data_IF_090659977741
#
_entry.id   IF_090659977741
#
_cell.length_a   1.000
_cell.length_b   1.000
_cell.length_c   1.000
_cell.angle_alpha   90.00
_cell.angle_beta   90.00
_cell.angle_gamma   90.00
#
_symmetry.space_group_name_H-M   'P 1'
#
loop_
_entity.id
_entity.type
_entity.pdbx_description
1 polymer ?
#
# COMPACT_ATOMS: atom_id res chain seq x y z
N UNK A 1 5.17 52.09 -5.45
CA UNK A 1 4.13 51.37 -5.00
C UNK A 1 3.92 50.50 -5.89
N UNK A 2 3.89 49.53 -5.57
CA UNK A 2 3.24 48.29 -6.61
C UNK A 2 1.83 48.31 -7.20
N UNK A 3 2.16 48.05 -8.52
CA UNK A 3 0.37 48.22 -9.08
C UNK A 3 -0.58 47.59 -8.66
N UNK A 4 -1.38 47.64 -7.80
CA UNK A 4 -2.23 46.72 -7.20
C UNK A 4 -2.99 45.78 -8.32
N UNK A 5 -3.04 46.46 -9.42
CA UNK A 5 -3.90 45.29 -10.63
C UNK A 5 -2.30 44.65 -11.14
N UNK A 6 -1.33 44.75 -11.01
CA UNK A 6 -0.21 44.55 -12.21
C UNK A 6 0.55 43.01 -11.23
N UNK A 7 0.26 42.96 -10.10
CA UNK A 7 0.89 42.07 -8.60
C UNK A 7 -0.32 41.50 -8.56
N UNK A 8 -1.86 41.79 -8.81
CA UNK A 8 -3.23 40.20 -9.07
C UNK A 8 -3.04 39.47 -9.99
N UNK A 9 -2.65 40.32 -11.10
CA UNK A 9 -2.32 39.99 -12.49
C UNK A 9 -0.99 38.80 -12.63
N UNK A 10 0.38 39.04 -11.89
CA UNK A 10 0.89 38.05 -11.90
C UNK A 10 0.94 37.04 -10.79
N UNK A 11 0.09 36.93 -9.69
CA UNK A 11 -0.80 36.06 -8.98
C UNK A 11 -1.26 35.04 -9.80
N UNK A 12 -2.18 35.51 -10.48
CA UNK A 12 -3.41 34.77 -11.07
C UNK A 12 -2.51 34.20 -12.48
N UNK A 13 -1.63 34.61 -13.17
CA UNK A 13 -0.86 33.75 -14.12
C UNK A 13 0.58 32.91 -13.35
N UNK A 14 0.73 33.01 -12.21
CA UNK A 14 1.23 31.98 -11.39
C UNK A 14 0.62 30.82 -11.17
N UNK A 15 -0.66 30.96 -10.70
CA UNK A 15 -1.42 30.06 -10.35
C UNK A 15 -1.81 28.95 -11.79
N UNK A 16 -2.45 30.17 -12.71
CA UNK A 16 -2.67 29.43 -14.12
C UNK A 16 -1.79 28.46 -14.39
N UNK A 17 -0.83 29.14 -14.41
CA UNK A 17 0.40 28.36 -15.08
C UNK A 17 0.77 27.38 -14.22
N UNK A 18 1.25 27.59 -13.10
CA UNK A 18 1.39 26.21 -12.00
C UNK A 18 1.06 25.48 -11.22
N UNK A 19 -0.17 25.69 -11.42
CA UNK A 19 -2.08 24.90 -11.41
C UNK A 19 -1.70 23.93 -12.58
N UNK A 20 -1.90 24.15 -13.57
CA UNK A 20 -2.07 23.93 -14.64
C UNK A 20 -1.25 23.14 -14.92
N UNK A 21 -0.30 23.17 -15.06
CA UNK A 21 0.86 22.03 -15.36
C UNK A 21 1.04 21.05 -14.27
N UNK A 22 0.48 21.50 -13.04
CA UNK A 22 0.33 20.26 -11.75
C UNK A 22 -0.52 19.40 -12.20
N UNK A 23 -2.00 19.77 -12.73
CA UNK A 23 -2.89 18.67 -13.23
C UNK A 23 -2.08 18.01 -14.30
N UNK A 24 -1.49 18.55 -15.47
CA UNK A 24 -1.37 17.69 -16.75
C UNK A 24 0.13 16.64 -16.42
N UNK A 25 1.00 17.03 -15.19
CA UNK A 25 1.94 16.27 -14.88
C UNK A 25 1.18 15.18 -13.65
N UNK A 26 0.04 15.47 -13.63
CA UNK A 26 -0.16 14.31 -12.35
C UNK A 26 -1.21 13.28 -13.49
N UNK A 27 -2.40 14.06 -13.89
CA UNK A 27 -2.74 13.46 -15.36
C UNK A 27 -1.73 12.15 -15.68
N UNK A 28 -0.98 12.70 -16.47
CA UNK A 28 0.21 11.76 -17.24
C UNK A 28 0.56 10.85 -16.09
N UNK A 29 1.45 11.57 -14.87
CA UNK A 29 2.51 11.01 -13.82
C UNK A 29 1.81 9.62 -13.34
N UNK A 30 1.18 10.07 -13.31
CA UNK A 30 0.33 9.08 -12.00
C UNK A 30 -0.12 7.73 -12.94
N UNK A 31 -0.57 7.65 -13.80
CA UNK A 31 -0.71 6.73 -14.43
C UNK A 31 0.25 5.96 -14.99
N UNK A 32 1.32 6.54 -15.34
CA UNK A 32 2.58 6.11 -15.80
C UNK A 32 3.30 5.83 -14.16
N UNK A 33 3.23 5.87 -13.26
CA UNK A 33 3.88 5.33 -12.11
C UNK A 33 2.83 4.10 -11.87
N UNK A 34 2.33 4.39 -11.85
CA UNK A 34 1.06 3.29 -11.32
C UNK A 34 1.37 1.78 -12.42
N UNK A 35 1.62 2.25 -13.99
CA UNK A 35 2.59 1.11 -14.94
C UNK A 35 3.50 0.61 -14.79
N UNK A 36 4.78 1.69 -14.50
CA UNK A 36 5.89 1.30 -13.99
C UNK A 36 6.43 0.33 -12.33
N UNK A 37 4.99 0.46 -11.59
CA UNK A 37 5.65 -0.18 -10.16
C UNK A 37 4.84 -1.38 -10.33
N UNK A 38 4.19 -2.03 -11.59
CA UNK A 38 4.14 -3.57 -11.74
C UNK A 38 5.43 -4.24 -12.08
N UNK A 39 5.66 -5.30 -11.27
CA UNK A 39 6.55 -5.82 -11.18
C UNK A 39 7.21 -6.69 -12.70
N UNK A 40 7.22 -6.27 -13.82
CA UNK A 40 7.67 -7.33 -14.74
C UNK A 40 8.77 -7.29 -15.51
N UNK A 41 9.67 -6.76 -15.60
CA UNK A 41 10.93 -7.06 -16.28
C UNK A 41 12.33 -5.75 -15.76
N UNK A 42 13.34 -6.45 -15.64
CA UNK A 42 14.60 -5.95 -15.70
C UNK A 42 15.08 -4.24 -16.52
N UNK A 43 14.00 -4.55 -16.75
CA UNK A 43 13.90 -2.83 -18.25
C UNK A 43 13.64 -1.51 -17.10
N UNK A 44 12.39 -2.05 -16.70
CA UNK A 44 11.73 -1.33 -15.77
C UNK A 44 12.81 -0.63 -14.38
N UNK A 45 13.59 -1.33 -13.98
CA UNK A 45 14.53 -1.03 -13.20
C UNK A 45 15.42 0.30 -13.97
N UNK A 46 15.93 -0.03 -14.98
CA UNK A 46 16.83 1.27 -15.91
C UNK A 46 15.90 2.68 -15.80
N UNK A 47 14.60 2.64 -16.16
CA UNK A 47 13.81 3.45 -16.75
C UNK A 47 13.38 3.79 -14.97
N UNK A 48 13.53 3.45 -14.01
CA UNK A 48 13.55 3.97 -12.57
C UNK A 48 14.73 5.03 -12.65
N UNK A 49 15.63 4.25 -12.83
CA UNK A 49 16.98 5.20 -12.54
C UNK A 49 16.89 6.05 -13.84
N UNK A 50 16.35 6.38 -14.56
CA UNK A 50 16.38 7.60 -15.48
C UNK A 50 15.78 8.44 -14.74
N UNK A 51 13.92 7.87 -14.71
CA UNK A 51 13.11 8.80 -14.40
C UNK A 51 13.76 9.19 -12.78
N UNK A 52 14.05 9.36 -12.13
CA UNK A 52 15.09 9.61 -10.54
C UNK A 52 16.28 10.58 -11.34
N UNK A 53 16.88 10.14 -12.37
CA UNK A 53 18.08 10.61 -13.00
C UNK A 53 17.44 12.69 -13.53
N UNK A 54 16.70 12.59 -13.82
CA UNK A 54 15.46 13.67 -14.71
C UNK A 54 14.86 15.05 -13.36
N UNK A 55 14.90 14.08 -12.10
CA UNK A 55 14.61 15.16 -10.78
C UNK A 55 15.99 16.29 -10.90
N UNK A 56 16.62 16.17 -11.35
CA UNK A 56 17.96 16.88 -11.20
C UNK A 56 18.00 17.74 -12.57
N UNK A 57 17.29 17.84 -13.67
CA UNK A 57 17.55 18.54 -14.73
C UNK A 57 17.22 19.82 -14.28
N UNK A 58 18.33 20.38 -15.25
CA UNK A 58 18.50 22.00 -14.90
C UNK A 58 17.08 22.81 -15.68
N UNK A 59 16.77 23.96 -14.45
CA UNK A 59 15.16 24.96 -15.28
C UNK A 59 15.09 25.18 -16.51
N UNK A 60 16.61 25.73 -17.10
CA UNK A 60 17.37 26.61 -18.01
C UNK A 60 17.44 25.54 -19.15
N UNK A 61 18.04 24.28 -18.90
CA UNK A 61 17.80 23.47 -20.20
C UNK A 61 16.53 23.07 -20.99
N UNK A 62 15.60 23.07 -19.52
CA UNK A 62 14.47 22.45 -20.17
C UNK A 62 13.55 24.00 -21.27
N UNK A 63 13.98 24.99 -20.79
CA UNK A 63 13.85 26.19 -20.82
C UNK A 63 13.87 26.54 -22.45
N UNK A 64 15.56 26.24 -22.77
CA UNK A 64 16.24 26.15 -24.03
C UNK A 64 15.14 25.11 -24.88
N UNK A 65 15.47 23.92 -24.44
CA UNK A 65 14.64 23.15 -25.21
C UNK A 65 13.57 23.21 -25.71
N UNK A 66 12.73 23.98 -25.03
CA UNK A 66 11.43 23.71 -25.54
C UNK A 66 10.94 25.38 -25.77
N UNK A 67 12.05 26.59 -25.81
CA UNK A 67 12.46 27.57 -26.08
C UNK A 67 12.48 26.78 -28.05
N UNK A 68 13.61 26.25 -28.05
CA UNK A 68 13.84 25.87 -29.46
C UNK A 68 12.66 24.77 -30.20
N UNK A 69 12.25 24.49 -29.34
CA UNK A 69 10.90 23.62 -30.36
C UNK A 69 9.68 24.68 -30.77
N UNK A 70 9.88 25.92 -29.92
CA UNK A 70 8.36 26.34 -30.61
C UNK A 70 9.03 27.62 -31.19
N UNK A 71 10.23 27.86 -31.69
CA UNK A 71 10.62 28.89 -32.11
C UNK A 71 10.44 28.75 -33.71
N UNK A 72 10.46 29.86 -34.48
CA UNK A 72 9.94 29.61 -35.65
C UNK A 72 10.50 28.74 -36.74
N UNK A 73 12.04 28.50 -36.13
CA UNK A 73 12.78 27.61 -37.06
C UNK A 73 12.53 25.75 -36.28
N UNK A 74 11.86 25.75 -35.09
CA UNK A 74 11.65 25.04 -34.35
C UNK A 74 10.20 23.43 -35.16
N UNK A 75 10.42 22.50 -34.60
CA UNK A 75 9.59 21.60 -34.63
C UNK A 75 8.18 21.98 -34.70
N UNK A 76 8.16 22.68 -33.75
CA UNK A 76 6.27 23.22 -33.01
C UNK A 76 6.33 24.50 -33.40
N UNK A 77 7.00 25.24 -34.44
CA UNK A 77 7.08 27.11 -34.95
C UNK A 77 6.10 27.08 -35.28
N UNK A 78 5.14 26.69 -36.05
CA UNK A 78 3.82 26.52 -36.74
C UNK A 78 2.93 26.89 -35.47
N UNK A 79 2.38 26.37 -34.41
CA UNK A 79 1.83 26.79 -33.64
C UNK A 79 1.97 28.36 -32.71
N UNK A 80 2.85 28.74 -33.13
CA UNK A 80 2.99 30.24 -32.19
C UNK A 80 2.99 30.44 -30.94
N UNK A 81 3.26 29.59 -30.06
CA UNK A 81 2.92 29.36 -28.82
C UNK A 81 4.31 29.64 -27.96
N UNK A 82 5.22 30.30 -28.22
CA UNK A 82 6.25 31.23 -27.54
C UNK A 82 6.13 32.49 -27.22
N UNK A 83 6.19 33.03 -25.70
CA UNK A 83 5.89 34.17 -25.23
C UNK A 83 4.32 33.69 -24.74
N UNK A 84 3.82 33.00 -24.47
CA UNK A 84 2.61 32.61 -24.25
C UNK A 84 2.39 31.76 -22.97
N UNK A 85 1.69 31.99 -22.52
CA UNK A 85 1.11 31.32 -20.92
C UNK A 85 1.00 29.53 -21.66
N UNK A 86 0.44 28.85 -22.56
CA UNK A 86 0.33 27.97 -22.77
C UNK A 86 1.70 27.31 -22.76
N UNK A 87 2.90 28.08 -23.66
CA UNK A 87 4.22 27.26 -23.49
C UNK A 87 4.64 27.53 -22.06
N UNK A 88 4.72 28.15 -21.67
CA UNK A 88 5.11 28.24 -19.94
C UNK A 88 4.74 27.06 -19.42
N UNK A 89 3.08 26.90 -19.35
CA UNK A 89 2.51 25.76 -18.76
C UNK A 89 3.27 24.33 -19.28
N UNK A 90 3.63 24.24 -20.57
CA UNK A 90 4.51 23.31 -21.11
C UNK A 90 5.45 22.84 -20.73
N UNK A 91 6.55 23.97 -20.30
CA UNK A 91 7.30 23.79 -19.90
C UNK A 91 7.78 23.59 -18.85
N UNK A 92 6.99 24.00 -17.74
CA UNK A 92 6.70 23.20 -16.09
C UNK A 92 6.18 22.01 -16.19
N UNK A 93 5.53 22.04 -17.26
CA UNK A 93 4.73 20.16 -17.19
C UNK A 93 6.00 19.29 -17.76
N UNK A 94 6.44 19.20 -18.25
CA UNK A 94 8.14 18.81 -18.71
C UNK A 94 9.13 18.68 -17.45
N UNK A 95 9.27 19.84 -16.74
CA UNK A 95 9.84 19.69 -15.70
C UNK A 95 9.97 19.25 -14.03
N UNK A 96 8.19 18.67 -13.98
CA UNK A 96 7.63 18.52 -12.96
C UNK A 96 7.31 16.98 -13.47
N UNK A 97 6.80 16.53 -14.42
CA UNK A 97 6.42 15.63 -14.89
C UNK A 97 7.06 14.35 -14.28
N UNK A 98 8.59 14.45 -14.24
CA UNK A 98 9.35 13.14 -13.99
C UNK A 98 9.05 13.06 -12.29
N UNK A 99 9.24 14.09 -11.82
CA UNK A 99 9.05 14.11 -9.72
C UNK A 99 7.31 13.31 -9.26
N UNK A 100 6.30 14.17 -10.35
CA UNK A 100 5.08 12.96 -10.32
C UNK A 100 4.75 11.43 -10.66
N UNK A 101 5.93 10.96 -11.93
CA UNK A 101 5.59 9.82 -12.21
C UNK A 101 6.48 9.00 -11.87
N UNK A 102 7.91 9.44 -10.97
CA UNK A 102 8.60 8.91 -10.05
C UNK A 102 8.11 8.50 -8.32
N UNK A 103 7.68 9.69 -7.87
CA UNK A 103 7.15 9.59 -6.70
C UNK A 103 5.71 8.72 -6.97
N UNK A 104 4.88 8.92 -7.66
CA UNK A 104 3.71 7.60 -7.46
C UNK A 104 4.07 6.76 -7.94
N UNK A 105 5.06 6.22 -8.67
CA UNK A 105 5.27 5.04 -9.05
C UNK A 105 6.01 4.19 -8.00
N UNK A 106 6.67 5.02 -6.72
CA UNK A 106 7.36 4.72 -5.61
C UNK A 106 6.00 4.10 -4.67
N UNK A 107 5.01 5.38 -4.60
CA UNK A 107 3.82 5.11 -4.21
C UNK A 107 3.23 3.64 -4.47
N UNK A 108 2.99 3.21 -5.54
CA UNK A 108 2.46 1.95 -6.13
C UNK A 108 3.33 1.27 -5.94
N UNK A 109 4.50 1.13 -5.60
CA UNK A 109 5.26 -0.32 -5.37
C UNK A 109 5.30 -0.40 -3.75
N UNK A 110 5.65 0.76 -3.12
CA UNK A 110 4.91 0.55 -1.74
C UNK A 110 3.58 -0.15 -1.86
N UNK A 111 2.66 -0.19 -1.75
CA UNK A 111 1.74 -0.45 -2.04
C UNK A 111 1.33 -2.51 -2.03
N UNK A 112 2.06 -1.88 -3.69
CA UNK A 112 2.61 -3.85 -4.27
C UNK A 112 3.29 -4.36 -3.19
N UNK A 113 4.34 -3.93 -2.35
CA UNK A 113 5.02 -4.93 -1.68
C UNK A 113 4.22 -5.40 -0.52
N UNK A 114 3.67 -4.12 0.55
CA UNK A 114 2.70 -4.50 1.34
C UNK A 114 1.48 -4.77 1.65
N UNK A 115 0.94 -5.11 0.49
CA UNK A 115 -0.46 -5.39 0.36
C UNK A 115 -0.71 -6.18 -0.45
N UNK A 116 0.20 -6.91 -1.55
CA UNK A 116 -0.17 -7.95 -2.52
C UNK A 116 -0.91 -9.06 -2.46
N UNK A 117 -0.41 -9.58 -1.23
CA UNK A 117 -0.59 -10.79 -0.77
C UNK A 117 -1.68 -10.73 -0.03
N UNK A 118 -2.71 -9.78 0.57
CA UNK A 118 -3.95 -9.61 0.78
C UNK A 118 -4.83 -9.53 0.02
N UNK A 119 -4.80 -8.58 -1.28
CA UNK A 119 -5.33 -8.53 -1.97
C UNK A 119 -5.60 -9.79 -2.82
N UNK A 120 -4.51 -10.53 -3.22
CA UNK A 120 -4.48 -11.15 -4.19
C UNK A 120 -5.40 -12.49 -2.97
N UNK A 121 -5.57 -12.97 -1.96
CA UNK A 121 -5.97 -13.85 -1.40
C UNK A 121 -7.93 -13.52 -1.18
N UNK A 122 -8.18 -12.70 -0.98
CA UNK A 122 -9.39 -11.99 -1.08
C UNK A 122 -10.07 -11.69 -2.26
N UNK A 123 -10.01 -12.49 -3.03
CA UNK A 123 -10.88 -12.98 -4.03
C UNK A 123 -11.51 -11.78 -4.76
N UNK A 124 -10.95 -10.64 -4.77
CA UNK A 124 -11.10 -9.23 -5.66
C UNK A 124 -10.87 -9.30 -6.81
N UNK A 125 -11.79 -8.56 -7.49
CA UNK A 125 -11.89 -9.11 -8.98
C UNK A 125 -10.97 -7.23 -9.69
N UNK A 126 -10.15 -7.40 -10.85
CA UNK A 126 -9.30 -6.72 -11.20
C UNK A 126 -9.64 -5.32 -11.06
N UNK A 127 -11.18 -4.94 -11.24
CA UNK A 127 -11.47 -3.49 -11.21
C UNK A 127 -11.41 -2.69 -9.55
N UNK A 128 -11.83 -3.84 -8.68
CA UNK A 128 -11.91 -3.67 -7.55
C UNK A 128 -10.47 -3.73 -6.72
N UNK A 129 -9.36 -4.53 -6.84
CA UNK A 129 -7.97 -4.28 -6.64
C UNK A 129 -7.65 -3.31 -6.95
N UNK A 130 -7.81 -2.65 -8.60
CA UNK A 130 -7.05 -1.74 -9.10
C UNK A 130 -7.66 -0.29 -8.02
N UNK A 131 -8.91 -0.28 -7.42
CA UNK A 131 -9.43 1.14 -6.66
C UNK A 131 -8.80 0.47 -5.31
N UNK A 132 -8.55 -0.29 -5.13
CA UNK A 132 -8.07 -0.30 -3.69
C UNK A 132 -6.43 0.03 -3.85
N UNK A 133 -6.00 -0.33 -4.69
CA UNK A 133 -3.92 0.44 -5.01
C UNK A 133 -4.76 1.80 -5.06
N UNK A 134 -5.04 2.07 -5.71
CA UNK A 134 -5.11 3.78 -5.72
C UNK A 134 -5.56 4.55 -4.89
N UNK A 135 -6.61 3.77 -3.75
CA UNK A 135 -6.95 4.10 -2.52
C UNK A 135 -5.85 4.33 -1.78
N UNK A 136 -4.97 3.32 -1.53
CA UNK A 136 -3.90 3.09 -0.25
C UNK A 136 -2.53 3.85 -1.22
N UNK A 137 -2.16 3.76 -2.42
CA UNK A 137 -1.22 4.66 -2.63
C UNK A 137 -1.23 5.92 -2.80
N UNK A 138 -2.56 6.83 -2.45
CA UNK A 138 -2.89 7.90 -2.34
C UNK A 138 -2.59 9.15 -1.21
N UNK A 139 -1.83 8.65 -0.50
CA UNK A 139 -1.23 9.40 0.48
C UNK A 139 0.25 9.67 -0.48
N UNK A 140 1.01 8.69 -0.81
CA UNK A 140 2.28 8.79 -1.53
C UNK A 140 1.60 9.65 -2.62
N UNK A 141 1.21 9.15 -3.51
CA UNK A 141 0.65 10.26 -5.05
C UNK A 141 0.36 11.82 -4.44
N UNK A 142 -0.18 12.33 -3.52
CA UNK A 142 -0.27 13.48 -2.97
C UNK A 142 0.98 13.83 -2.44
N UNK A 143 1.78 13.35 -1.76
CA UNK A 143 2.99 13.74 -1.61
C UNK A 143 4.24 14.02 -2.80
N UNK A 144 3.78 13.17 -3.70
CA UNK A 144 4.23 13.50 -4.84
C UNK A 144 3.86 14.52 -5.62
N UNK A 145 2.48 14.92 -6.06
CA UNK A 145 1.91 16.01 -6.12
C UNK A 145 2.34 17.51 -5.62
N UNK A 146 1.89 17.14 -4.52
CA UNK A 146 2.50 18.62 -3.33
C UNK A 146 4.24 18.88 -3.75
N UNK A 147 5.24 18.32 -3.78
CA UNK A 147 6.43 18.59 -4.42
C UNK A 147 6.78 18.96 -5.64
N UNK A 148 5.77 18.30 -6.52
CA UNK A 148 5.90 18.85 -7.96
C UNK A 148 5.33 20.21 -8.23
N UNK A 149 4.14 20.79 -7.14
CA UNK A 149 3.09 21.79 -7.16
C UNK A 149 4.55 22.61 -6.73
N UNK A 150 4.99 22.31 -5.75
CA UNK A 150 6.00 23.68 -5.04
C UNK A 150 7.11 23.66 -6.05
N UNK A 151 7.81 22.86 -6.61
CA UNK A 151 8.91 23.38 -7.78
C UNK A 151 8.17 23.77 -8.91
N UNK A 152 6.77 23.74 -9.76
CA UNK A 152 6.76 24.69 -10.57
C UNK A 152 5.59 26.00 -9.67
N UNK A 153 5.83 26.56 -8.89
CA UNK A 153 5.66 27.61 -8.30
C UNK A 153 6.94 28.52 -7.83
N UNK A 154 7.93 27.69 -7.81
CA UNK A 154 9.42 28.09 -7.47
C UNK A 154 10.14 28.54 -8.93
N UNK A 155 9.67 28.21 -10.01
CA UNK A 155 9.75 28.32 -11.01
C UNK A 155 10.49 29.52 -12.00
N UNK A 156 11.77 30.05 -12.13
CA UNK A 156 11.71 30.87 -12.64
C UNK A 156 12.69 30.97 -14.23
N UNK A 157 13.80 29.72 -14.21
CA UNK A 157 14.45 30.11 -15.32
C UNK A 157 13.72 29.16 -16.70
N UNK A 158 13.06 28.26 -16.76
CA UNK A 158 12.05 28.08 -17.39
C UNK A 158 11.02 28.95 -18.24
N UNK A 159 10.34 29.70 -16.99
CA UNK A 159 9.47 29.97 -17.42
C UNK A 159 9.51 31.86 -18.19
N UNK A 160 10.91 32.24 -17.87
CA UNK A 160 11.35 33.74 -18.30
C UNK A 160 11.47 33.46 -19.35
N UNK A 161 12.60 32.52 -20.10
CA UNK A 161 12.66 32.32 -21.21
C UNK A 161 11.82 31.81 -22.17
N UNK A 162 10.34 31.08 -21.79
CA UNK A 162 9.52 30.79 -22.71
C UNK A 162 8.26 31.72 -22.60
N UNK A 163 8.29 32.36 -21.76
CA UNK A 163 7.44 33.36 -21.14
C UNK A 163 7.85 34.71 -21.89
N UNK A 164 8.80 34.92 -21.86
CA UNK A 164 9.28 36.62 -22.03
C UNK A 164 9.30 37.72 -20.75
N UNK A 165 8.33 36.95 -19.60
CA UNK A 165 8.19 38.11 -18.52
C UNK A 165 7.47 39.13 -19.06
N UNK A 166 6.50 39.41 -20.11
CA UNK A 166 5.74 40.28 -20.58
C UNK A 166 4.65 40.80 -19.50
N UNK A 167 4.28 42.15 -19.22
CA UNK A 167 3.44 42.55 -18.11
C UNK A 167 2.34 42.35 -18.85
N UNK A 168 1.29 42.09 -17.67
CA UNK A 168 -0.30 41.74 -18.62
C UNK A 168 -0.58 40.17 -19.15
N UNK A 169 0.62 39.57 -19.45
CA UNK A 169 0.35 38.45 -20.30
C UNK A 169 0.73 36.82 -19.81
N UNK A 170 2.51 37.16 -19.65
CA UNK A 170 3.03 36.04 -19.10
C UNK A 170 4.14 36.02 -17.89
N UNK A 171 4.48 37.59 -17.73
CA UNK A 171 4.79 37.59 -15.84
C UNK A 171 4.19 37.45 -14.81
N UNK A 172 4.81 36.72 -13.92
CA UNK A 172 4.98 35.53 -12.59
C UNK A 172 5.20 36.25 -11.82
N UNK A 173 4.95 35.63 -10.32
CA UNK A 173 5.59 36.40 -9.11
C UNK A 173 6.87 36.36 -9.06
N UNK A 174 7.37 35.27 -9.26
CA UNK A 174 8.80 34.81 -10.08
C UNK A 174 9.65 35.63 -10.36
N UNK A 175 9.09 35.81 -11.84
CA UNK A 175 9.90 36.48 -12.82
C UNK A 175 9.76 37.98 -12.37
N UNK A 176 9.07 38.40 -11.76
CA UNK A 176 8.33 39.88 -10.87
C UNK A 176 9.82 39.98 -9.94
N UNK A 177 9.96 39.16 -9.05
CA UNK A 177 11.00 39.24 -8.56
C UNK A 177 12.58 39.49 -9.09
N UNK A 178 12.32 38.68 -10.06
CA UNK A 178 13.72 38.89 -10.77
C UNK A 178 14.02 40.24 -11.26
N UNK A 179 13.22 40.86 -12.05
CA UNK A 179 12.79 42.14 -12.42
C UNK A 179 13.00 43.08 -11.48
N UNK A 180 12.00 43.14 -10.35
CA UNK A 180 12.06 44.18 -9.32
C UNK A 180 14.03 44.17 -8.85
N UNK A 181 14.42 42.75 -8.14
CA UNK A 181 16.05 42.63 -7.90
C UNK A 181 17.02 43.28 -9.48
N UNK A 182 16.76 42.89 -10.38
CA UNK A 182 17.38 43.73 -11.08
C UNK A 182 17.51 45.24 -11.27
N UNK A 183 16.30 46.08 -11.12
CA UNK A 183 16.49 47.53 -11.25
C UNK A 183 16.78 48.04 -9.53
N UNK A 184 17.36 47.29 -8.43
CA UNK A 184 18.14 47.30 -7.49
C UNK A 184 16.55 47.54 -6.78
N UNK A 185 15.94 47.06 -6.68
CA UNK A 185 14.16 47.67 -5.77
C UNK A 185 14.49 46.60 -4.91
N UNK A 186 15.55 46.22 -3.81
CA UNK A 186 15.54 44.89 -2.74
C UNK A 186 14.74 45.16 -2.04
N UNK A 187 13.57 45.94 -1.68
CA UNK A 187 12.59 45.78 -1.11
C UNK A 187 11.33 45.54 -1.18
N UNK A 188 11.01 45.95 -2.65
CA UNK A 188 10.01 45.30 -3.05
C UNK A 188 10.11 43.91 -3.61
N UNK A 189 11.21 43.22 -4.00
CA UNK A 189 11.43 41.56 -4.30
C UNK A 189 11.38 41.51 -3.00
N UNK A 190 11.69 41.96 -1.83
CA UNK A 190 12.10 40.86 -0.76
C UNK A 190 10.17 40.70 -0.17
N UNK A 191 9.30 42.16 -0.50
CA UNK A 191 8.09 41.72 -0.02
C UNK A 191 7.27 40.50 -1.47
N UNK A 192 7.33 40.44 -2.10
CA UNK A 192 7.26 39.41 -3.38
C UNK A 192 7.66 38.21 -2.54
N UNK A 193 8.79 38.27 -2.59
CA UNK A 193 9.17 37.01 -2.38
C UNK A 193 8.28 36.29 -0.81
N UNK A 194 8.72 37.20 0.11
CA UNK A 194 7.43 36.84 1.32
C UNK A 194 5.87 36.29 1.06
N UNK A 195 5.53 37.72 -0.07
CA UNK A 195 3.97 36.88 -0.21
C UNK A 195 3.69 35.63 -1.12
N UNK A 196 5.13 35.46 -1.84
CA UNK A 196 4.64 33.87 -2.65
C UNK A 196 5.50 33.07 -1.66
N UNK A 197 6.25 32.98 -0.94
CA UNK A 197 5.88 31.88 0.03
C UNK A 197 4.68 31.72 1.24
N UNK A 198 4.26 32.91 1.40
CA UNK A 198 3.01 32.75 2.50
C UNK A 198 2.46 32.55 1.98
N UNK A 199 1.78 32.59 0.40
CA UNK A 199 0.66 32.05 -0.59
C UNK A 199 0.86 30.51 -0.44
N UNK A 200 2.06 29.93 -0.82
CA UNK A 200 2.64 28.78 -1.42
C UNK A 200 2.60 27.61 -0.35
N UNK A 201 2.97 28.56 1.37
CA UNK A 201 2.38 27.87 2.16
C UNK A 201 1.01 27.13 2.53
N UNK A 202 -0.25 28.57 2.82
CA UNK A 202 -1.30 28.86 2.44
C UNK A 202 -1.85 27.74 1.76
N UNK A 203 -1.46 26.98 0.30
CA UNK A 203 -2.15 26.08 -0.42
C UNK A 203 -1.73 25.49 0.25
N UNK A 204 -0.99 24.69 0.56
CA UNK A 204 -0.13 23.60 0.64
C UNK A 204 -0.80 23.11 2.36
N UNK A 205 -1.03 24.07 3.29
CA UNK A 205 -1.43 24.01 4.67
C UNK A 205 -3.02 23.47 4.35
N UNK A 206 -4.01 24.71 3.22
CA UNK A 206 -5.01 24.18 2.90
C UNK A 206 -5.75 22.89 2.57
N UNK A 207 -4.43 22.40 1.62
CA UNK A 207 -4.82 21.03 0.85
C UNK A 207 -4.69 19.60 1.88
N UNK A 208 -3.45 20.28 2.53
CA UNK A 208 -3.28 18.94 4.21
C UNK A 208 -4.70 19.34 5.43
N UNK A 209 -5.38 20.19 5.44
CA UNK A 209 -6.29 20.74 6.31
C UNK A 209 -7.77 20.03 5.61
N UNK A 210 -7.94 19.68 4.00
CA UNK A 210 -9.03 19.30 3.36
C UNK A 210 -8.87 17.87 3.70
N UNK A 211 -7.50 17.31 3.25
CA UNK A 211 -7.47 15.92 3.88
C UNK A 211 -8.10 15.24 5.46
N UNK A 212 -7.83 15.98 6.16
CA UNK A 212 -7.82 15.47 7.46
C UNK A 212 -9.46 15.59 7.86
N UNK A 213 -10.51 16.14 7.33
CA UNK A 213 -11.44 16.29 7.61
C UNK A 213 -12.34 15.32 7.50
N UNK A 214 -12.08 14.57 6.21
CA UNK A 214 -12.55 13.57 5.35
C UNK A 214 -12.65 12.26 6.26
N UNK A 215 -12.03 12.21 7.50
CA UNK A 215 -11.87 11.02 8.21
C UNK A 215 -12.95 10.92 9.71
N UNK A 216 -13.97 11.78 9.27
CA UNK A 216 -14.73 11.71 10.42
C UNK A 216 -16.33 10.77 10.05
N UNK A 217 -16.27 9.91 9.30
CA UNK A 217 -17.79 9.23 9.10
C UNK A 217 -18.18 8.40 10.81
N UNK A 218 -19.37 8.97 11.15
CA UNK A 218 -20.24 8.13 12.41
C UNK A 218 -20.72 7.18 11.60
N UNK A 219 -20.62 5.99 12.88
CA UNK A 219 -20.65 4.65 12.34
C UNK A 219 -22.00 4.30 13.04
N UNK A 220 -22.82 4.04 12.62
CA UNK A 220 -23.78 3.83 13.20
C UNK A 220 -24.04 2.32 13.74
N UNK A 221 -24.09 1.85 15.41
CA UNK A 221 -24.15 0.72 15.66
C UNK A 221 -25.55 -0.59 14.97
N UNK A 222 -25.35 -1.01 14.63
CA UNK A 222 -26.35 -2.10 13.90
C UNK A 222 -25.66 -3.56 14.31
N UNK A 223 -26.50 -4.26 15.27
CA UNK A 223 -26.36 -5.61 15.90
C UNK A 223 -26.04 -6.84 14.56
N UNK A 224 -24.88 -6.90 14.06
CA UNK A 224 -25.32 -8.31 13.05
C UNK A 224 -24.68 -9.73 13.89
N UNK A 225 -25.48 -10.36 13.41
CA UNK A 225 -25.44 -12.13 13.45
C UNK A 225 -23.56 -12.57 12.86
N UNK A 226 -23.55 -13.17 13.68
CA UNK A 226 -22.15 -13.73 13.55
C UNK A 226 -22.20 -14.81 12.48
N UNK A 227 -21.93 -14.64 11.09
CA UNK A 227 -21.81 -15.60 10.11
C UNK A 227 -21.64 -17.06 10.19
N UNK A 228 -22.34 -17.58 9.26
CA UNK A 228 -22.39 -19.52 8.82
C UNK A 228 -21.52 -19.60 8.13
N UNK A 229 -19.85 -19.70 8.29
CA UNK A 229 -18.85 -19.74 7.29
C UNK A 229 -19.41 -21.24 6.54
N UNK A 230 -19.14 -21.39 5.39
CA UNK A 230 -18.93 -22.72 4.10
C UNK A 230 -18.07 -23.47 4.52
N UNK A 231 -18.19 -24.64 4.92
CA UNK A 231 -17.08 -25.49 5.41
C UNK A 231 -16.26 -26.01 3.50
N UNK A 232 -15.38 -26.79 3.61
CA UNK A 232 -15.01 -27.42 2.34
C UNK A 232 -16.02 -28.22 2.18
N UNK A 233 -16.00 -28.79 0.54
CA UNK A 233 -16.95 -30.11 0.34
C UNK A 233 -16.17 -31.26 0.78
N UNK A 234 -14.81 -31.44 0.03
CA UNK A 234 -14.01 -32.73 0.50
C UNK A 234 -13.00 -32.71 1.00
N UNK A 235 -12.21 -34.13 1.66
CA UNK A 235 -10.42 -34.07 2.07
C UNK A 235 -10.42 -33.81 0.61
N UNK A 236 -8.99 -32.58 0.59
CA UNK A 236 -8.22 -32.35 0.14
C UNK A 236 -6.37 -33.08 0.64
N UNK A 237 -6.56 -34.08 -0.30
CA UNK A 237 -4.16 -34.37 0.19
C UNK A 237 -3.48 -33.74 -0.56
N UNK A 238 -2.83 -32.72 -0.68
CA UNK A 238 -1.64 -31.88 -0.99
C UNK A 238 -0.28 -32.15 -1.02
N UNK A 239 0.26 -32.12 -2.11
CA UNK A 239 2.08 -32.62 -1.85
C UNK A 239 2.58 -31.13 -2.52
N UNK A 240 3.28 -30.44 -1.50
CA UNK A 240 3.47 -29.18 -1.65
C UNK A 240 5.19 -29.04 -2.03
N UNK A 241 5.38 -28.72 -2.99
CA UNK A 241 6.90 -28.16 -3.48
C UNK A 241 7.43 -27.12 -4.01
N UNK A 242 8.29 -25.98 -3.01
CA UNK A 242 8.42 -24.36 -3.20
C UNK A 242 10.14 -24.17 -3.73
N UNK A 243 10.01 -23.72 -4.72
CA UNK A 243 11.66 -23.22 -5.13
C UNK A 243 11.85 -22.00 -5.17
N UNK A 244 12.76 -21.15 -4.38
CA UNK A 244 13.09 -19.80 -4.17
C UNK A 244 14.53 -19.36 -4.90
N UNK A 245 14.68 -19.10 -5.94
CA UNK A 245 15.96 -18.21 -6.37
C UNK A 245 17.01 -19.63 -6.24
N UNK A 246 16.31 -20.70 -7.14
CA UNK A 246 17.54 -21.84 -7.14
C UNK A 246 17.50 -22.61 -5.98
N UNK A 247 16.62 -22.28 -5.06
CA UNK A 247 17.09 -23.33 -3.64
C UNK A 247 15.85 -23.83 -3.56
N UNK A 248 15.34 -25.53 -3.22
CA UNK A 248 14.33 -25.91 -2.54
C UNK A 248 13.77 -25.22 -1.10
N UNK A 249 12.87 -24.58 -0.97
CA UNK A 249 12.24 -23.99 0.16
C UNK A 249 11.09 -25.15 0.73
N UNK A 250 10.49 -25.59 0.01
CA UNK A 250 9.70 -26.87 0.52
C UNK A 250 10.15 -28.07 -0.40
N UNK A 251 10.49 -29.44 -0.12
CA UNK A 251 10.23 -30.83 -0.83
C UNK A 251 9.26 -31.96 -0.38
N UNK A 252 8.55 -31.83 -1.21
CA UNK A 252 7.31 -32.35 -1.35
C UNK A 252 6.69 -32.75 0.29
N UNK A 253 5.98 -31.89 0.72
CA UNK A 253 5.52 -31.80 1.97
C UNK A 253 4.19 -31.97 1.49
N UNK A 254 3.33 -33.24 2.44
CA UNK A 254 2.65 -33.64 2.31
C UNK A 254 1.33 -32.94 3.55
N UNK A 255 0.41 -32.20 2.92
CA UNK A 255 -0.61 -31.66 4.15
C UNK A 255 -2.04 -32.57 3.88
N UNK A 256 -2.81 -33.02 4.44
CA UNK A 256 -3.90 -33.38 4.40
C UNK A 256 -5.06 -32.30 4.76
N UNK A 257 -6.08 -31.88 4.22
CA UNK A 257 -6.84 -30.85 4.45
C UNK A 257 -8.29 -31.00 4.66
N UNK A 258 -8.99 -30.99 6.03
CA UNK A 258 -10.42 -32.36 6.32
C UNK A 258 -11.38 -30.54 6.38
N UNK A 259 -12.48 -30.98 6.11
CA UNK A 259 -13.44 -30.24 6.36
C UNK A 259 -14.03 -30.34 8.15
N UNK A 260 -13.86 -29.02 9.09
CA UNK A 260 -14.19 -29.27 10.26
C UNK A 260 -12.78 -29.55 10.61
N UNK A 261 -11.52 -29.11 10.60
CA UNK A 261 -10.62 -29.92 11.41
C UNK A 261 -9.18 -28.60 11.41
N UNK A 262 -8.78 -28.87 12.59
CA UNK A 262 -7.99 -27.56 13.31
C UNK A 262 -6.66 -28.41 12.61
N UNK A 263 -5.62 -28.54 11.38
CA UNK A 263 -4.00 -28.87 11.08
C UNK A 263 -3.37 -27.50 11.83
N UNK A 264 -2.45 -27.92 13.22
CA UNK A 264 -1.26 -27.27 13.31
C UNK A 264 -0.20 -27.24 12.74
N UNK A 265 0.55 -26.49 12.54
CA UNK A 265 1.84 -26.37 11.52
C UNK A 265 3.07 -25.88 12.83
N UNK A 266 4.34 -27.01 12.91
CA UNK A 266 4.92 -26.41 13.99
C UNK A 266 6.47 -26.40 13.64
N UNK A 267 7.44 -26.20 13.94
CA UNK A 267 8.90 -26.34 13.44
C UNK A 267 9.64 -24.89 13.86
N UNK A 268 10.91 -25.09 14.08
CA UNK A 268 12.08 -23.85 13.86
C UNK A 268 11.63 -22.67 12.95
N UNK A 269 12.18 -21.77 13.48
CA UNK A 269 12.55 -20.28 12.50
C UNK A 269 12.82 -21.29 11.29
N UNK A 270 12.27 -20.65 9.86
CA UNK A 270 13.14 -20.93 8.45
C UNK A 270 12.95 -22.34 8.26
N UNK A 271 11.85 -23.09 8.73
CA UNK A 271 11.70 -24.85 8.65
C UNK A 271 10.36 -24.55 6.79
N UNK A 272 10.23 -23.15 7.14
CA UNK A 272 9.47 -23.22 5.69
C UNK A 272 7.82 -23.38 5.90
N UNK A 273 7.25 -22.99 7.37
CA UNK A 273 5.92 -22.79 7.39
C UNK A 273 5.07 -21.83 6.86
N UNK A 274 5.51 -20.41 7.01
CA UNK A 274 5.03 -19.84 6.09
C UNK A 274 4.82 -19.61 4.79
N UNK A 275 5.68 -20.24 4.17
CA UNK A 275 6.33 -20.59 2.59
C UNK A 275 4.85 -21.80 2.50
N UNK A 276 4.72 -22.89 3.11
CA UNK A 276 3.42 -23.88 3.06
C UNK A 276 2.50 -22.89 3.14
N UNK A 277 2.22 -22.43 4.10
CA UNK A 277 0.71 -21.37 4.14
C UNK A 277 0.29 -20.78 3.07
N UNK A 278 1.80 -20.05 2.49
CA UNK A 278 1.41 -18.97 1.21
C UNK A 278 1.03 -19.82 -0.51
N UNK A 279 2.05 -21.11 -0.36
CA UNK A 279 1.64 -22.06 -1.41
C UNK A 279 -0.12 -22.24 -1.04
N UNK A 280 -0.69 -22.98 0.20
CA UNK A 280 -1.61 -23.17 0.13
C UNK A 280 -3.04 -21.98 0.09
N UNK A 281 -2.39 -20.40 -0.07
CA UNK A 281 -2.93 -19.89 -0.58
C UNK A 281 -3.00 -19.30 -1.88
N UNK A 282 -2.15 -20.20 -2.54
CA UNK A 282 -1.87 -20.01 -3.85
C UNK A 282 -0.92 -18.41 -4.36
N UNK A 283 -0.11 -18.62 -3.44
CA UNK A 283 0.56 -17.14 -3.37
C UNK A 283 1.92 -17.28 -4.09
N UNK A 284 2.69 -18.86 -3.56
CA UNK A 284 3.45 -19.47 -4.33
C UNK A 284 3.51 -20.98 -4.56
N UNK A 285 4.22 -21.27 -5.51
CA UNK A 285 4.16 -22.67 -5.81
C UNK A 285 3.32 -22.77 -7.47
N UNK A 286 2.83 -23.94 -7.79
CA UNK A 286 2.02 -24.06 -9.22
C UNK A 286 0.69 -24.63 -8.61
N UNK A 287 0.81 -25.04 -7.27
CA UNK A 287 -0.61 -25.96 -6.54
C UNK A 287 -1.22 -25.18 -5.78
N UNK A 288 -2.33 -24.74 -6.65
CA UNK A 288 -3.27 -23.27 -5.99
C UNK A 288 -4.49 -24.78 -5.17
N UNK A 289 -4.54 -24.43 -3.92
CA UNK A 289 -5.14 -25.23 -2.94
C UNK A 289 -6.49 -24.71 -3.10
N UNK A 290 -6.61 -23.55 -2.94
CA UNK A 290 -8.11 -22.84 -3.23
C UNK A 290 -8.44 -22.14 -4.20
N UNK A 291 -9.71 -21.78 -4.17
CA UNK A 291 -10.10 -20.76 -5.24
C UNK A 291 -10.43 -19.40 -4.59
N UNK A 292 -10.11 -18.19 -5.48
CA UNK A 292 -9.88 -17.24 -5.15
C UNK A 292 -11.20 -16.31 -3.93
N UNK A 293 -12.54 -17.16 -3.90
CA UNK A 293 -13.37 -16.94 -2.98
C UNK A 293 -13.34 -17.88 -1.72
N UNK A 294 -12.63 -19.13 -1.83
CA UNK A 294 -13.27 -19.74 -0.52
C UNK A 294 -11.62 -20.10 0.52
N UNK A 295 -10.64 -19.14 0.03
CA UNK A 295 -9.37 -19.53 0.86
C UNK A 295 -9.24 -17.89 1.49
N UNK A 296 -8.65 -17.98 3.13
CA UNK A 296 -8.55 -16.79 3.71
C UNK A 296 -6.93 -16.83 4.38
N UNK A 297 -6.26 -16.01 3.67
CA UNK A 297 -5.13 -16.25 5.10
C UNK A 297 -4.42 -14.84 5.65
N UNK A 298 -4.21 -15.20 6.53
CA UNK A 298 -4.11 -14.28 7.80
C UNK A 298 -2.84 -14.41 8.51
N UNK A 299 -1.70 -13.25 7.30
CA UNK A 299 -0.26 -13.02 7.54
C UNK A 299 0.39 -12.80 8.78
N UNK A 300 1.09 -13.61 9.53
CA UNK A 300 2.18 -12.61 11.03
C UNK A 300 1.76 -11.38 11.09
N UNK A 301 2.46 -10.23 10.37
CA UNK A 301 2.17 -8.83 10.21
C UNK A 301 0.59 -8.69 9.84
N UNK A 302 0.24 -7.56 10.88
CA UNK A 302 -1.36 -7.26 10.35
C UNK A 302 -1.39 -5.98 9.12
N UNK A 303 -1.68 -6.27 8.08
CA UNK A 303 -2.65 -5.48 7.21
C UNK A 303 -3.59 -5.07 7.18
N UNK A 304 -3.73 -3.74 7.37
CA UNK A 304 -5.27 -2.75 7.13
C UNK A 304 -5.09 -2.27 6.49
N UNK A 305 -6.24 -2.29 5.32
CA UNK A 305 -6.19 -1.67 4.35
C UNK A 305 -7.18 -0.46 4.27
N UNK A 306 -7.95 0.08 5.18
CA UNK A 306 -8.64 1.30 5.86
C UNK A 306 -8.42 2.50 6.84
N UNK A 307 -8.44 3.56 6.62
CA UNK A 307 -8.44 4.58 7.33
C UNK A 307 -9.04 4.78 8.97
N UNK A 308 -9.93 3.53 9.13
CA UNK A 308 -10.57 3.51 10.60
C UNK A 308 -11.00 2.20 10.47
N UNK A 309 -11.10 1.88 11.89
CA UNK A 309 -11.57 0.41 12.05
C UNK A 309 -12.75 -0.05 11.58
N UNK A 310 -13.43 1.02 12.12
CA UNK A 310 -15.17 1.10 11.29
C UNK A 310 -15.48 0.66 10.15
N UNK A 311 -14.31 0.96 9.24
CA UNK A 311 -13.95 1.09 7.95
C UNK A 311 -13.55 -0.33 7.74
N UNK A 312 -12.87 -0.70 8.36
CA UNK A 312 -11.64 -2.27 7.96
C UNK A 312 -12.60 -2.94 8.27
N UNK A 313 -13.30 -3.31 9.09
CA UNK A 313 -13.88 -4.40 9.39
C UNK A 313 -15.63 -4.62 8.56
N UNK A 314 -16.05 -3.23 8.18
CA UNK A 314 -17.04 -3.46 6.84
C UNK A 314 -15.87 -3.97 5.88
N UNK A 315 -15.30 -3.87 5.60
CA UNK A 315 -14.69 -3.72 3.81
C UNK A 315 -15.07 -4.80 3.41
N UNK A 316 -14.69 -6.25 4.00
CA UNK A 316 -15.88 -7.36 3.06
C UNK A 316 -17.24 -7.68 2.78
N UNK A 317 -17.95 -7.18 3.46
CA UNK A 317 -19.42 -6.72 3.48
C UNK A 317 -19.55 -5.86 1.71
N UNK A 318 -18.44 -4.47 1.85
CA UNK A 318 -18.32 -3.54 0.89
C UNK A 318 -17.70 -4.17 -0.33
N UNK A 319 -16.95 -4.94 -0.05
CA UNK A 319 -16.32 -5.72 -1.58
C UNK A 319 -17.24 -6.86 -2.01
N UNK A 320 -17.96 -7.62 -1.17
CA UNK A 320 -18.28 -8.64 -1.62
C UNK A 320 -20.57 -8.67 -0.46
N UNK A 321 -21.18 -7.57 -1.88
CA UNK A 321 -22.61 -7.14 -1.20
C UNK A 321 -23.34 -8.96 -0.83
N UNK A 322 -22.88 -9.84 -1.60
CA UNK A 322 -23.39 -10.98 -1.01
C UNK A 322 -23.46 -11.66 0.21
N UNK A 323 -22.09 -11.49 0.91
CA UNK A 323 -21.65 -11.66 2.18
C UNK A 323 -23.11 -11.05 3.52
N UNK A 324 -23.17 -11.48 4.16
CA UNK A 324 -23.64 -11.09 5.13
C UNK A 324 -22.58 -9.44 6.37
N UNK A 325 -23.43 -8.70 6.43
CA UNK A 325 -22.52 -7.55 7.17
C UNK A 325 -21.99 -8.08 8.73
N UNK A 326 -21.55 -8.72 8.80
CA UNK A 326 -20.18 -9.50 9.63
C UNK A 326 -19.61 -8.67 10.64
N UNK A 327 -19.00 -8.00 9.95
CA UNK A 327 -17.95 -6.91 10.86
C UNK A 327 -18.11 -6.39 11.83
N UNK A 328 -19.47 -6.18 12.36
CA UNK A 328 -19.83 -5.17 13.38
C UNK A 328 -19.79 -6.57 14.83
N UNK A 329 -20.07 -7.36 14.69
CA UNK A 329 -20.93 -8.58 15.38
C UNK A 329 -18.76 -9.21 15.32
N UNK A 330 -18.53 -9.27 14.63
CA UNK A 330 -16.64 -9.45 15.12
C UNK A 330 -15.84 -8.63 15.82
N UNK A 331 -16.18 -7.31 15.39
CA UNK A 331 -15.62 -5.88 16.22
C UNK A 331 -16.13 -6.67 17.67
N UNK A 332 -17.34 -6.44 17.80
CA UNK A 332 -17.87 -6.62 19.17
C UNK A 332 -16.92 -7.77 19.93
N UNK A 333 -16.99 -8.91 19.36
CA UNK A 333 -16.31 -10.20 19.66
C UNK A 333 -15.16 -10.18 20.41
N UNK A 334 -13.87 -9.10 19.28
CA UNK A 334 -12.80 -9.12 19.32
C UNK A 334 -12.89 -7.52 20.50
N UNK A 335 -13.45 -7.15 20.98
CA UNK A 335 -13.48 -5.85 21.50
C UNK A 335 -12.99 -4.71 21.06
N UNK A 336 -13.54 -4.07 19.95
CA UNK A 336 -13.10 -3.24 18.97
C UNK A 336 -13.85 -1.50 19.26
N UNK A 337 -15.05 -2.20 19.91
CA UNK A 337 -16.42 -0.98 19.70
C UNK A 337 -16.11 0.06 19.91
N UNK A 338 -15.34 0.63 21.10
CA UNK A 338 -14.93 1.79 21.50
C UNK A 338 -13.55 2.02 20.31
N UNK A 339 -12.83 1.62 19.55
CA UNK A 339 -11.75 1.90 18.12
C UNK A 339 -12.33 2.12 17.13
N UNK A 340 -13.88 1.80 16.95
CA UNK A 340 -14.68 2.42 15.08
C UNK A 340 -13.96 3.03 14.93
N UNK A 341 -14.15 4.44 15.11
CA UNK A 341 -13.96 5.47 15.23
C UNK A 341 -12.31 5.90 14.85
N UNK A 342 -11.45 5.41 15.97
CA UNK A 342 -10.46 5.23 15.83
C UNK A 342 -9.09 5.02 14.22
N UNK A 343 -8.38 6.47 14.34
CA UNK A 343 -7.30 5.75 12.68
C UNK A 343 -6.67 4.36 12.42
N UNK A 344 -6.29 3.65 11.45
CA UNK A 344 -5.73 1.88 11.68
C UNK A 344 -4.56 2.57 11.90
N UNK A 345 -3.56 3.86 11.68
CA UNK A 345 -2.58 4.49 11.96
C UNK A 345 -2.08 3.96 13.28
N UNK A 346 -2.74 4.63 14.35
CA UNK A 346 -2.85 5.11 15.93
C UNK A 346 -2.78 4.00 16.69
N UNK A 347 -2.92 2.69 16.01
CA UNK A 347 -3.37 1.35 16.91
C UNK A 347 -2.34 0.76 17.62
N UNK A 348 -2.05 0.50 18.57
CA UNK A 348 -1.39 -0.75 18.75
C UNK A 348 -1.41 -2.48 18.14
N UNK A 349 0.40 -2.77 18.26
CA UNK A 349 0.05 -4.31 17.50
C UNK A 349 -0.82 -5.31 17.47
N UNK A 350 -1.24 -5.14 18.99
CA UNK A 350 -2.59 -6.15 19.35
C UNK A 350 -3.79 -5.79 19.32
N UNK A 351 -3.88 -4.35 18.42
CA UNK A 351 -5.59 -3.95 18.76
C UNK A 351 -5.27 -4.10 16.40
N UNK A 352 -4.45 -3.94 15.99
CA UNK A 352 -4.12 -4.23 14.49
C UNK A 352 -4.42 -5.36 14.46
N UNK A 353 -4.21 -6.45 15.09
CA UNK A 353 -3.92 -7.61 14.71
C UNK A 353 -5.35 -8.30 14.97
N UNK A 354 -6.06 -8.15 16.02
CA UNK A 354 -7.50 -8.07 16.42
C UNK A 354 -8.40 -7.19 15.39
N UNK A 355 -8.16 -6.27 14.68
CA UNK A 355 -8.58 -5.47 13.92
C UNK A 355 -8.65 -6.50 12.30
N UNK A 356 -7.18 -6.93 11.97
CA UNK A 356 -7.36 -7.45 10.80
C UNK A 356 -7.85 -9.22 10.85
N UNK A 357 -8.19 -9.73 12.05
CA UNK A 357 -8.65 -10.90 12.78
C UNK A 357 -10.33 -10.60 12.12
N UNK A 358 -11.16 -9.72 12.85
CA UNK A 358 -12.83 -9.12 12.80
C UNK A 358 -12.94 -9.32 11.18
N UNK A 359 -12.13 -8.36 10.32
CA UNK A 359 -12.25 -8.38 8.76
C UNK A 359 -12.28 -9.82 8.15
N UNK A 360 -10.93 -10.61 8.40
CA UNK A 360 -11.08 -11.93 7.82
C UNK A 360 -11.96 -12.74 8.26
N UNK A 361 -12.06 -13.10 9.56
CA UNK A 361 -13.46 -13.70 10.10
C UNK A 361 -14.69 -13.14 9.05
N UNK A 362 -14.96 -12.01 8.78
CA UNK A 362 -16.17 -11.89 7.98
C UNK A 362 -16.43 -12.07 6.76
N UNK A 363 -15.07 -12.40 5.79
CA UNK A 363 -15.14 -13.49 5.11
C UNK A 363 -15.93 -14.66 4.64
N UNK A 364 -16.01 -15.28 5.94
CA UNK A 364 -16.51 -16.65 6.39
C UNK A 364 -16.16 -17.74 5.42
N UNK A 365 -14.95 -17.96 5.12
CA UNK A 365 -13.93 -18.72 4.36
C UNK A 365 -14.13 -20.27 4.58
N UNK A 366 -14.33 -20.91 3.31
CA UNK A 366 -14.17 -22.47 3.84
C UNK A 366 -12.97 -22.56 3.98
N UNK A 367 -11.57 -22.52 4.17
CA UNK A 367 -10.35 -22.45 4.35
C UNK A 367 -9.81 -21.34 5.16
N UNK A 368 -9.09 -21.50 6.00
CA UNK A 368 -8.67 -20.29 7.34
C UNK A 368 -7.24 -21.23 7.33
N UNK A 369 -6.38 -19.78 6.68
CA UNK A 369 -4.91 -20.27 7.14
C UNK A 369 -4.23 -19.17 7.43
N UNK A 370 -3.86 -19.58 8.66
CA UNK A 370 -3.38 -18.65 9.84
C UNK A 370 -1.72 -18.50 10.31
N UNK A 371 -1.32 -17.17 10.23
CA UNK A 371 0.19 -17.29 9.91
C UNK A 371 0.79 -16.47 11.81
N UNK A 372 1.07 -16.94 12.44
CA UNK A 372 1.44 -16.97 14.20
C UNK A 372 0.14 -15.55 14.72
N UNK A 373 -0.87 -15.66 13.99
CA UNK A 373 -2.04 -14.48 14.28
C UNK A 373 -2.17 -14.62 15.94
N UNK A 374 -1.89 -14.97 16.61
CA UNK A 374 -2.02 -14.97 18.32
C UNK A 374 -0.30 -14.36 18.97
N UNK A 375 0.83 -14.95 18.61
CA UNK A 375 1.82 -14.06 18.97
C UNK A 375 1.84 -12.87 19.73
N UNK A 376 1.41 -12.08 19.43
CA UNK A 376 1.78 -10.36 20.26
C UNK A 376 0.40 -10.26 20.52
N UNK A 377 -0.58 -11.32 21.25
CA UNK A 377 -1.85 -10.87 21.62
C UNK A 377 -1.80 -11.60 23.01
N UNK A 378 -2.41 -10.93 24.14
CA UNK A 378 -2.62 -10.71 25.26
C UNK A 378 -3.54 -12.41 26.00
N UNK A 379 -3.73 -13.11 27.01
CA UNK A 379 -4.26 -14.42 27.15
C UNK A 379 -5.42 -14.50 26.76
N UNK A 380 -6.40 -13.41 27.32
CA UNK A 380 -8.07 -12.88 27.06
C UNK A 380 -8.19 -13.04 25.68
N UNK A 381 -7.20 -12.04 24.66
CA UNK A 381 -7.65 -12.24 23.41
C UNK A 381 -7.35 -13.65 22.32
N UNK A 382 -6.52 -14.23 23.02
CA UNK A 382 -5.92 -15.84 22.76
C UNK A 382 -7.19 -16.55 22.53
N UNK A 383 -7.52 -16.64 23.85
CA UNK A 383 -8.70 -17.49 23.89
C UNK A 383 -10.05 -17.63 23.33
N UNK A 384 -10.39 -15.86 23.39
CA UNK A 384 -11.46 -15.64 22.55
C UNK A 384 -11.21 -16.08 20.44
N UNK A 385 -10.01 -15.27 20.38
CA UNK A 385 -9.45 -15.81 19.09
C UNK A 385 -9.75 -17.82 18.84
N UNK A 386 -9.13 -18.14 19.81
CA UNK A 386 -9.01 -19.96 19.58
C UNK A 386 -11.01 -20.45 19.88
N UNK A 387 -11.52 -19.84 20.80
CA UNK A 387 -13.32 -19.81 21.08
C UNK A 387 -13.63 -19.97 19.48
N UNK A 388 -13.10 -18.98 18.67
CA UNK A 388 -14.32 -18.28 17.29
C UNK A 388 -13.87 -19.54 16.26
N UNK A 389 -12.26 -19.84 16.39
CA UNK A 389 -11.58 -20.89 15.60
C UNK A 389 -12.38 -22.43 15.81
N UNK A 390 -12.44 -22.93 16.82
CA UNK A 390 -13.52 -23.77 17.32
C UNK A 390 -14.89 -23.69 16.39
N UNK A 391 -15.46 -22.69 16.49
CA UNK A 391 -16.65 -22.55 16.09
C UNK A 391 -16.70 -22.73 14.98
N UNK A 392 -15.72 -21.73 13.67
CA UNK A 392 -15.38 -22.09 12.70
C UNK A 392 -15.68 -23.76 12.31
N UNK A 393 -14.40 -24.37 13.25
CA UNK A 393 -14.36 -25.53 12.86
C UNK A 393 -15.63 -26.70 13.00
N UNK A 394 -15.94 -26.34 13.98
CA UNK A 394 -18.16 -26.79 14.12
C UNK A 394 -19.05 -26.62 13.28
N UNK A 395 -18.45 -25.77 12.24
CA UNK A 395 -19.30 -25.47 11.04
C UNK A 395 -18.14 -25.62 9.49
N UNK A 396 -17.75 -26.82 9.85
CA UNK A 396 -17.10 -27.43 8.91
C UNK A 396 -15.66 -26.55 7.94
N UNK A 397 -15.54 -25.51 8.99
CA UNK A 397 -14.31 -24.41 8.54
C UNK A 397 -13.17 -25.45 8.21
N UNK A 398 -11.68 -25.54 7.45
CA UNK A 398 -10.94 -26.08 7.57
C UNK A 398 -10.25 -25.00 8.02
N UNK A 399 -9.38 -25.43 9.12
CA UNK A 399 -8.23 -24.46 9.31
C UNK A 399 -6.28 -25.08 9.64
N UNK A 400 -6.22 -23.94 9.04
CA UNK A 400 -4.30 -24.63 9.15
C UNK A 400 -3.93 -23.25 9.93
N UNK A 401 -3.13 -23.52 11.00
CA UNK A 401 -2.10 -22.66 11.89
C UNK A 401 -1.20 -22.73 12.06
N UNK A 402 -0.06 -21.77 11.79
CA UNK A 402 1.28 -21.84 12.43
C UNK A 402 1.25 -21.24 13.41
N UNK A 403 2.17 -21.95 14.73
CA UNK A 403 2.19 -21.37 15.78
C UNK A 403 3.46 -22.00 16.59
N UNK A 404 4.39 -21.02 17.40
CA UNK A 404 5.33 -21.37 17.90
C UNK A 404 5.04 -21.65 19.52
N UNK A 405 3.78 -21.52 19.34
CA UNK A 405 2.97 -21.90 21.15
C UNK A 405 2.34 -23.60 20.77
N UNK A 406 3.63 -24.79 21.18
CA UNK A 406 2.92 -25.99 21.16
C UNK A 406 1.55 -25.84 22.33
N UNK A 407 1.95 -25.90 23.39
CA UNK A 407 0.46 -25.75 24.49
C UNK A 407 -1.01 -24.88 23.41
N UNK A 408 -0.72 -24.31 22.57
CA UNK A 408 -1.68 -23.82 22.12
C UNK A 408 -2.02 -24.90 20.68
N UNK A 409 -0.77 -25.01 19.97
CA UNK A 409 -0.89 -26.09 19.04
C UNK A 409 -2.07 -27.47 19.61
N UNK A 410 -1.54 -28.40 20.77
CA UNK A 410 -2.08 -29.27 21.50
C UNK A 410 -3.77 -29.13 22.24
N UNK A 411 -3.68 -27.19 22.65
CA UNK A 411 -5.10 -27.53 22.98
C UNK A 411 -6.45 -27.60 21.76
N UNK A 412 -6.34 -26.93 20.88
CA UNK A 412 -6.93 -26.73 19.64
C UNK A 412 -7.17 -27.57 18.29
N UNK A 413 -5.91 -28.33 17.99
CA UNK A 413 -5.79 -28.78 16.58
C UNK A 413 -6.11 -30.28 16.80
N UNK A 414 -6.58 -30.55 16.11
CA UNK A 414 -6.75 -31.95 15.56
C UNK A 414 -5.40 -32.33 15.05
N UNK A 415 -4.60 -32.07 14.51
CA UNK A 415 -3.46 -32.87 13.89
C UNK A 415 -2.34 -31.83 14.36
N UNK A 416 -1.23 -32.42 14.01
CA UNK A 416 0.13 -31.33 14.25
C UNK A 416 1.07 -32.05 13.22
N UNK A 417 1.46 -31.07 12.46
CA UNK A 417 2.47 -31.35 11.46
C UNK A 417 3.87 -30.84 11.73
N UNK A 418 5.19 -31.02 11.94
CA UNK A 418 6.10 -30.58 12.45
C UNK A 418 6.86 -30.61 10.87
N UNK A 419 7.53 -29.44 10.99
CA UNK A 419 8.39 -28.78 9.20
C UNK A 419 9.61 -28.83 10.09
N UNK A 420 10.75 -29.19 9.24
CA UNK A 420 12.29 -29.65 9.36
C UNK A 420 12.83 -29.06 8.59
N UNK A 421 13.50 -27.99 7.83
CA UNK A 421 14.66 -28.21 6.74
C UNK A 421 13.62 -28.17 5.59
N UNK A 422 12.61 -27.60 5.41
CA UNK A 422 11.35 -27.72 4.20
C UNK A 422 10.52 -29.03 3.96
N UNK A 423 10.98 -30.14 5.08
CA UNK A 423 10.19 -31.32 4.84
C UNK A 423 9.34 -31.63 6.23
N UNK A 424 8.28 -32.63 5.90
CA UNK A 424 7.37 -32.81 7.06
C UNK A 424 8.60 -34.25 7.67
N UNK A 425 8.32 -33.89 8.82
CA UNK A 425 9.10 -35.02 9.74
C UNK A 425 7.75 -35.87 10.03
N UNK A 426 8.43 -37.56 10.06
CA UNK A 426 7.03 -38.51 10.85
C UNK A 426 7.49 -38.41 12.13
N UNK A 427 5.96 -38.89 12.79
CA UNK A 427 5.49 -38.55 14.09
C UNK A 427 6.37 -39.41 14.69
N UNK A 428 6.94 -40.02 14.61
CA UNK A 428 8.25 -40.99 15.20
C UNK A 428 9.78 -40.27 15.44
N UNK A 429 9.58 -39.11 14.44
CA UNK A 429 10.60 -38.78 14.48
C UNK A 429 11.42 -37.89 15.62
N UNK A 430 13.02 -38.40 16.41
CA UNK A 430 12.75 -37.69 17.85
C UNK A 430 12.83 -36.54 17.49
N UNK A 431 13.36 -35.68 16.92
CA UNK A 431 13.11 -34.40 16.61
C UNK A 431 11.52 -33.86 16.83
N UNK A 432 10.64 -34.53 16.12
CA UNK A 432 9.22 -34.84 16.12
C UNK A 432 8.48 -34.42 17.51
N UNK A 433 9.70 -35.73 18.09
CA UNK A 433 8.47 -36.26 19.71
C UNK A 433 9.05 -35.20 20.32
N UNK A 434 10.13 -34.77 21.13
CA UNK A 434 10.89 -33.75 21.38
C UNK A 434 9.87 -32.68 21.19
N UNK A 435 9.88 -32.24 20.43
CA UNK A 435 9.36 -30.62 19.99
C UNK A 435 7.98 -30.45 20.25
N UNK A 436 7.16 -31.95 20.55
CA UNK A 436 5.58 -31.98 20.73
C UNK A 436 5.60 -32.33 22.63
N UNK A 437 6.57 -32.88 22.64
CA UNK A 437 6.26 -33.50 24.15
C UNK A 437 7.07 -32.23 25.11
N UNK A 438 7.67 -31.22 24.45
CA UNK A 438 8.97 -29.98 25.14
C UNK A 438 10.00 -30.99 26.08
N UNK A 439 10.13 -31.73 25.70
CA UNK A 439 11.08 -32.69 26.26
C UNK A 439 12.67 -32.12 25.05
N UNK A 440 13.04 -31.36 25.46
CA UNK A 440 14.45 -31.24 24.66
C UNK A 440 15.48 -31.85 24.97
N UNK A 441 16.08 -33.04 24.28
CA UNK A 441 17.13 -33.76 24.12
C UNK A 441 17.86 -32.79 23.96
N UNK A 442 19.04 -33.06 25.20
CA UNK A 442 20.31 -32.37 24.89
C UNK A 442 20.96 -33.08 24.09
N UNK A 443 21.17 -32.83 23.17
CA UNK A 443 21.73 -32.70 22.24
C UNK A 443 23.69 -31.73 22.00
N UNK A 444 23.75 -31.72 23.15
CA UNK A 444 25.58 -31.32 23.24
C UNK A 444 26.08 -32.41 23.64
N UNK A 445 25.99 -33.52 24.30
CA UNK A 445 26.65 -34.45 24.77
C UNK A 445 27.61 -35.56 23.59
N UNK A 446 27.34 -35.38 22.40
CA UNK A 446 27.81 -36.57 21.75
C UNK A 446 28.87 -36.03 21.08
N UNK A 447 29.46 -34.57 20.67
CA UNK A 447 30.62 -34.11 20.15
C UNK A 447 31.75 -34.26 20.90
N UNK A 448 31.91 -34.82 21.76
CA UNK A 448 33.37 -34.88 22.54
C UNK A 448 33.24 -36.30 22.66
N UNK A 449 34.15 -37.35 22.07
CA UNK A 449 33.75 -38.36 22.26
C UNK A 449 35.24 -39.31 21.11
#
# INVERSE_FOLDING_TARGET
MVDGLALTQAIQTTFVTSGTATILATLIGVPLGAWCARPTHRSFERLKTLITALYGLPPVVVGVFVYSLFSKSGALGSLNMLFTVEAMIFAQTCLILPLVWGGSGTAFESVGRTYNDTLSTMGINHRQRLFMEIRLASNGVYHAVVIAFGRAIAEVGAVIMVGGNIAGKTRVMTTSIVLETSKGNMGQAAVLGVLLLALSLSLVGLAAMVRTRRRSARVSVLGDELPAPTGLAEVESKLISVQKAGRTILDAVEIVLRPGEITAVVGESGAGKTTLLRALAGLEGDDVACGPNSCVYVQQDPVLLSSTVGTEVRLPSKLFPSLPPAGQAYAALFQLNDLLSQSTHDLSGGERQRVMLARQCSFSPSMFLLDECTSNLGWLHVQTIERELLRMKAKGVCIVMVTHNISQAHRIADSIVVLRDGRRLNDNDPFAVSMLTGEWLDHESTKNG
#
